data_IF_998732548901
#
_entry.id   IF_998732548901
#
_cell.length_a   1.000
_cell.length_b   1.000
_cell.length_c   1.000
_cell.angle_alpha   90.00
_cell.angle_beta   90.00
_cell.angle_gamma   90.00
#
_symmetry.space_group_name_H-M   'P 1'
#
loop_
_entity.id
_entity.type
_entity.pdbx_description
1 polymer ?
#
# COMPACT_ATOMS: atom_id res chain seq x y z
N UNK A 1 6.82 2.71 -1.06
CA UNK A 1 7.70 4.09 -0.86
C UNK A 1 5.97 4.43 -1.19
N UNK A 2 5.77 4.82 0.52
CA UNK A 2 4.19 5.64 1.12
C UNK A 2 4.90 6.72 1.72
N UNK A 3 4.41 7.67 1.40
CA UNK A 3 4.62 8.90 1.94
C UNK A 3 2.82 10.32 1.98
N UNK A 4 2.82 10.45 2.95
CA UNK A 4 1.82 12.04 2.86
C UNK A 4 1.21 12.57 2.21
N UNK A 5 0.82 12.79 1.14
CA UNK A 5 0.68 13.52 0.49
C UNK A 5 1.13 15.00 0.53
N UNK A 6 0.63 15.28 1.53
CA UNK A 6 0.89 16.81 1.99
C UNK A 6 2.48 17.07 1.52
N UNK A 7 3.34 15.99 1.95
CA UNK A 7 4.53 16.25 1.83
C UNK A 7 5.35 16.12 0.61
N UNK A 8 4.71 15.39 0.04
CA UNK A 8 4.97 15.47 -1.41
C UNK A 8 4.54 16.88 -2.57
N UNK A 9 3.93 17.66 -2.02
CA UNK A 9 3.40 18.68 -2.59
C UNK A 9 4.16 20.08 -1.74
N UNK A 10 4.35 19.78 -0.70
CA UNK A 10 5.47 20.46 0.07
C UNK A 10 7.03 20.33 -0.72
N UNK A 11 7.50 19.06 -0.92
CA UNK A 11 8.49 19.31 -1.78
C UNK A 11 8.80 19.64 -2.99
N UNK A 12 7.61 19.64 -3.75
CA UNK A 12 6.87 19.92 -5.19
C UNK A 12 7.40 22.07 -5.12
N UNK A 13 6.24 22.25 -4.34
CA UNK A 13 6.82 23.75 -3.82
C UNK A 13 8.04 24.29 -3.59
N UNK A 14 8.82 23.74 -3.10
CA UNK A 14 9.72 24.07 -2.37
C UNK A 14 10.87 23.68 -3.58
N UNK A 15 10.46 22.75 -4.36
CA UNK A 15 11.79 22.71 -5.38
C UNK A 15 11.68 23.78 -6.65
N UNK A 16 9.78 24.34 -6.49
CA UNK A 16 9.56 25.40 -7.59
C UNK A 16 9.98 26.50 -6.90
N UNK A 17 10.79 27.07 -5.90
CA UNK A 17 10.93 28.22 -5.23
C UNK A 17 12.60 27.80 -5.09
N UNK A 18 12.67 27.13 -5.12
CA UNK A 18 14.12 26.67 -5.21
C UNK A 18 14.87 26.89 -6.68
N UNK A 19 13.67 26.46 -7.53
CA UNK A 19 13.97 26.37 -9.06
C UNK A 19 14.18 28.18 -9.00
N UNK A 20 12.88 29.16 -9.09
CA UNK A 20 12.69 29.95 -9.59
C UNK A 20 13.50 31.10 -8.76
N UNK A 21 14.72 30.97 -7.93
CA UNK A 21 15.88 31.13 -6.94
C UNK A 21 16.86 31.37 -7.56
N UNK A 22 16.92 30.82 -8.99
CA UNK A 22 18.84 30.04 -9.11
C UNK A 22 18.90 31.11 -10.60
N UNK A 23 19.78 31.44 -10.45
CA UNK A 23 20.78 32.90 -11.36
C UNK A 23 21.14 32.10 -12.53
N UNK A 24 21.27 30.63 -12.62
CA UNK A 24 21.57 29.98 -13.61
C UNK A 24 20.83 28.90 -14.21
N UNK A 25 21.02 28.49 -15.50
CA UNK A 25 20.48 27.15 -16.08
C UNK A 25 20.45 25.75 -15.00
N UNK A 26 19.44 24.98 -14.79
CA UNK A 26 19.67 24.13 -13.90
C UNK A 26 20.04 22.78 -14.36
N UNK A 27 21.08 21.98 -13.93
CA UNK A 27 20.89 20.72 -13.55
C UNK A 27 19.52 19.88 -13.95
N UNK A 28 18.98 18.83 -14.35
CA UNK A 28 17.85 18.13 -14.33
C UNK A 28 18.41 17.24 -12.71
N UNK A 29 17.48 17.71 -11.70
CA UNK A 29 17.79 16.96 -10.69
C UNK A 29 16.39 15.91 -10.62
N UNK A 30 16.73 15.07 -10.09
CA UNK A 30 15.29 13.97 -9.62
C UNK A 30 15.49 13.83 -8.16
N UNK A 31 14.49 14.44 -7.55
CA UNK A 31 14.55 14.42 -6.15
C UNK A 31 13.05 13.24 -5.67
N UNK A 32 13.83 12.24 -4.71
CA UNK A 32 12.97 11.52 -4.35
C UNK A 32 12.00 12.07 -3.27
N UNK A 33 11.06 11.43 -3.08
CA UNK A 33 10.17 11.80 -2.23
C UNK A 33 9.24 10.66 -1.75
N UNK A 34 9.45 10.64 -0.40
CA UNK A 34 9.01 8.75 -0.27
C UNK A 34 9.28 8.48 1.18
N UNK A 35 8.90 6.80 1.43
CA UNK A 35 9.96 6.15 2.38
C UNK A 35 11.16 6.20 2.08
N UNK A 36 11.99 6.85 2.65
CA UNK A 36 13.40 6.47 2.20
C UNK A 36 14.84 6.07 3.22
N UNK A 37 15.81 6.13 2.52
CA UNK A 37 16.73 5.41 3.56
C UNK A 37 17.05 5.98 5.00
N UNK A 38 16.54 7.12 5.15
CA UNK A 38 16.38 7.75 6.64
C UNK A 38 15.32 7.01 7.39
N UNK A 39 14.54 7.30 6.91
CA UNK A 39 12.80 6.71 7.11
C UNK A 39 12.36 5.28 6.51
N UNK A 40 12.79 4.00 6.80
CA UNK A 40 11.85 3.27 5.50
C UNK A 40 11.06 2.49 6.57
N UNK A 41 10.12 2.74 5.40
CA UNK A 41 8.94 2.01 5.59
C UNK A 41 8.29 0.77 4.77
N UNK A 42 8.53 -0.60 5.91
CA UNK A 42 8.63 -1.47 4.18
C UNK A 42 6.79 -2.36 4.47
N UNK A 43 6.46 -3.00 3.26
CA UNK A 43 5.42 -3.78 3.10
C UNK A 43 5.04 -4.19 4.72
N UNK A 44 6.10 -5.19 5.36
CA UNK A 44 6.02 -5.98 6.57
C UNK A 44 5.37 -4.80 7.62
N UNK A 45 5.97 -3.58 7.85
CA UNK A 45 5.52 -2.94 9.13
C UNK A 45 3.80 -2.55 8.59
N UNK A 46 3.48 -2.34 7.24
CA UNK A 46 2.20 -2.22 6.74
C UNK A 46 1.16 -3.28 7.34
N UNK A 47 1.33 -3.98 6.67
CA UNK A 47 0.91 -5.28 7.48
C UNK A 47 0.60 -5.79 8.94
N UNK A 48 1.34 -5.16 9.29
CA UNK A 48 1.35 -5.70 11.32
C UNK A 48 0.82 -4.30 11.17
N UNK A 49 0.94 -3.68 11.23
CA UNK A 49 -0.08 -1.94 11.52
C UNK A 49 -1.62 -2.12 10.96
N UNK A 50 -1.89 -2.78 10.18
CA UNK A 50 -3.02 -3.31 9.37
C UNK A 50 -3.79 -3.66 10.46
N UNK A 51 -2.96 -5.62 10.30
CA UNK A 51 -3.78 -6.11 11.37
C UNK A 51 -3.63 -6.20 13.06
N UNK A 52 -2.96 -5.06 13.55
CA UNK A 52 -3.19 -4.89 14.98
C UNK A 52 -3.94 -3.98 14.75
N UNK A 53 -4.42 -2.39 14.13
CA UNK A 53 -5.38 -1.76 13.92
C UNK A 53 -7.02 -2.34 13.46
N UNK A 54 -6.66 -3.49 12.79
CA UNK A 54 -8.53 -3.71 12.66
C UNK A 54 -8.76 -4.83 13.60
N UNK A 55 -7.90 -5.75 13.93
CA UNK A 55 -8.12 -6.43 15.22
C UNK A 55 -8.61 -5.61 16.37
N UNK A 56 -8.21 -3.97 16.76
CA UNK A 56 -8.77 -3.57 17.87
C UNK A 56 -9.72 -2.51 17.49
N UNK A 57 -9.84 -2.25 16.18
CA UNK A 57 -10.95 -1.80 15.70
C UNK A 57 -11.92 -2.60 14.16
N UNK A 58 -12.66 -3.42 15.05
CA UNK A 58 -12.89 -4.88 13.83
C UNK A 58 -14.22 -3.52 13.04
N UNK A 59 -14.09 -3.81 11.31
CA UNK A 59 -14.89 -3.49 10.78
C UNK A 59 -16.41 -4.02 11.14
N UNK A 60 -17.36 -3.47 10.95
CA UNK A 60 -18.92 -4.21 11.04
C UNK A 60 -19.63 -4.39 9.50
N UNK A 61 -19.73 -6.00 9.93
CA UNK A 61 -20.73 -6.36 8.68
C UNK A 61 -22.37 -5.74 8.67
N UNK A 62 -22.73 -6.05 7.30
CA UNK A 62 -24.13 -6.13 6.90
C UNK A 62 -25.17 -6.54 7.90
N UNK A 63 -24.71 -7.30 8.91
CA UNK A 63 -26.10 -8.17 9.64
C UNK A 63 -25.22 -7.16 11.29
N UNK A 64 -24.67 -5.93 11.26
CA UNK A 64 -23.79 -5.61 12.91
C UNK A 64 -23.06 -6.44 13.27
N UNK A 65 -22.31 -7.44 12.75
CA UNK A 65 -21.29 -8.51 13.49
C UNK A 65 -19.93 -7.89 13.45
N UNK A 66 -18.55 -7.97 14.49
CA UNK A 66 -17.65 -7.71 14.13
C UNK A 66 -16.86 -8.37 12.75
N UNK A 67 -15.98 -8.16 11.89
CA UNK A 67 -15.74 -8.99 10.99
C UNK A 67 -14.58 -9.20 11.67
N UNK A 68 -14.51 -11.03 11.87
CA UNK A 68 -12.86 -11.39 12.16
C UNK A 68 -11.98 -11.33 11.20
N UNK A 69 -10.51 -10.51 12.30
CA UNK A 69 -9.89 -10.29 11.14
C UNK A 69 -8.67 -11.35 11.25
N UNK A 70 -8.53 -12.34 10.33
CA UNK A 70 -7.03 -13.34 10.24
C UNK A 70 -5.75 -12.47 10.05
N UNK A 71 -5.18 -13.55 10.47
CA UNK A 71 -3.13 -12.86 10.24
C UNK A 71 -3.38 -13.11 9.20
N UNK A 72 -2.88 -11.96 8.10
CA UNK A 72 -2.74 -11.75 6.78
C UNK A 72 -1.33 -12.53 7.03
N UNK A 73 -1.25 -13.42 5.76
CA UNK A 73 0.08 -14.22 5.10
C UNK A 73 0.68 -13.16 4.32
N UNK A 74 1.60 -12.91 4.87
CA UNK A 74 3.14 -12.83 3.64
C UNK A 74 3.56 -13.31 3.18
N UNK A 75 3.88 -13.11 1.62
CA UNK A 75 4.38 -13.57 1.05
C UNK A 75 5.80 -13.40 0.41
N UNK A 76 6.95 -13.97 0.30
CA UNK A 76 8.38 -13.33 -0.14
C UNK A 76 8.52 -13.55 -1.07
N UNK A 77 7.75 -13.60 -2.20
CA UNK A 77 7.66 -13.81 -3.73
C UNK A 77 5.92 -14.47 -4.33
N UNK A 78 6.05 -13.65 -5.64
CA UNK A 78 4.73 -14.05 -6.47
C UNK A 78 4.55 -15.40 -6.75
N UNK A 79 6.06 -16.02 -6.76
CA UNK A 79 6.15 -17.48 -6.86
C UNK A 79 5.32 -18.09 -5.52
N UNK A 80 5.39 -17.67 -4.41
CA UNK A 80 5.13 -18.02 -3.10
C UNK A 80 3.84 -18.32 -2.88
N UNK A 81 3.58 -17.21 -3.41
CA UNK A 81 1.26 -16.74 -3.62
C UNK A 81 1.23 -17.41 -4.50
N UNK A 82 1.60 -17.69 -5.60
CA UNK A 82 0.93 -18.43 -6.83
C UNK A 82 0.71 -19.95 -6.40
N UNK A 83 1.74 -20.28 -5.20
CA UNK A 83 2.00 -21.86 -5.04
C UNK A 83 0.86 -22.14 -3.79
N UNK A 84 0.78 -20.95 -3.18
CA UNK A 84 -0.32 -20.91 -2.16
C UNK A 84 -1.56 -20.98 -2.45
N UNK A 85 -2.15 -20.14 -3.13
CA UNK A 85 -3.11 -19.97 -4.16
C UNK A 85 -3.89 -21.71 -5.04
N UNK A 86 -2.98 -21.97 -5.54
CA UNK A 86 -2.87 -23.59 -6.42
C UNK A 86 -3.31 -24.44 -5.81
N UNK A 87 -2.44 -24.42 -3.95
CA UNK A 87 -2.75 -25.65 -3.42
C UNK A 87 -4.19 -25.24 -2.31
N UNK A 88 -4.32 -24.01 -1.79
CA UNK A 88 -5.09 -23.91 -0.77
C UNK A 88 -6.59 -23.42 -1.46
N UNK A 89 -6.96 -23.24 -3.28
CA UNK A 89 -8.16 -22.44 -3.52
C UNK A 89 -8.24 -23.19 -5.18
N UNK A 90 -6.73 -23.26 -5.93
CA UNK A 90 -7.23 -23.58 -6.99
C UNK A 90 -7.61 -25.20 -7.09
N UNK A 91 -6.52 -25.81 -6.34
CA UNK A 91 -6.96 -27.80 -6.33
C UNK A 91 -8.11 -27.63 -5.76
N UNK A 92 -8.69 -27.17 -4.40
CA UNK A 92 -10.34 -27.10 -4.24
C UNK A 92 -11.24 -27.23 -4.96
N UNK A 93 -11.04 -26.07 -5.68
CA UNK A 93 -11.92 -25.25 -6.67
C UNK A 93 -12.47 -26.85 -7.56
N UNK A 94 -10.89 -27.14 -8.55
CA UNK A 94 -11.06 -28.04 -9.16
C UNK A 94 -11.28 -29.49 -8.41
N UNK A 95 -11.66 -29.54 -7.54
CA UNK A 95 -11.99 -30.90 -7.07
C UNK A 95 -13.16 -30.75 -6.74
N UNK A 96 -13.59 -29.27 -6.09
CA UNK A 96 -15.30 -29.06 -6.29
C UNK A 96 -15.57 -29.14 -7.79
N UNK A 97 -15.40 -28.54 -8.58
CA UNK A 97 -15.68 -28.70 -10.21
C UNK A 97 -16.44 -30.29 -10.23
N UNK A 98 -14.96 -31.33 -10.20
CA UNK A 98 -15.56 -32.70 -10.51
C UNK A 98 -16.57 -33.43 -9.97
N UNK A 99 -17.19 -33.02 -8.89
CA UNK A 99 -17.53 -33.24 -8.20
C UNK A 99 -19.30 -32.73 -8.44
N UNK A 100 -19.12 -31.72 -8.68
CA UNK A 100 -20.36 -31.06 -9.73
C UNK A 100 -20.67 -31.73 -10.77
N UNK A 101 -19.64 -32.07 -11.54
CA UNK A 101 -19.86 -32.88 -12.76
C UNK A 101 -20.30 -34.12 -12.92
N UNK A 102 -20.23 -34.81 -11.36
CA UNK A 102 -20.20 -36.56 -11.76
C UNK A 102 -21.29 -36.53 -10.56
N UNK A 103 -21.78 -35.81 -10.20
CA UNK A 103 -22.81 -36.45 -8.49
C UNK A 103 -23.38 -35.19 -8.49
N UNK A 104 -23.54 -34.18 -8.29
CA UNK A 104 -24.10 -33.51 -7.95
C UNK A 104 -25.36 -31.89 -8.95
N UNK A 105 -25.48 -32.65 -9.94
CA UNK A 105 -25.70 -31.61 -11.79
C UNK A 105 -27.38 -30.85 -11.51
N UNK A 106 -26.94 -29.90 -10.95
CA UNK A 106 -27.73 -28.80 -9.99
C UNK A 106 -26.82 -27.46 -10.36
N UNK A 107 -28.04 -26.49 -11.57
CA UNK A 107 -27.69 -25.44 -12.06
C UNK A 107 -27.01 -24.66 -10.50
N UNK A 108 -27.59 -24.86 -9.60
CA UNK A 108 -27.15 -23.60 -8.35
C UNK A 108 -25.73 -23.93 -8.05
N UNK A 109 -24.79 -24.93 -8.30
CA UNK A 109 -23.69 -25.77 -7.76
C UNK A 109 -22.82 -24.99 -8.69
N UNK A 110 -22.97 -25.08 -10.04
CA UNK A 110 -22.73 -24.54 -11.20
C UNK A 110 -22.62 -23.27 -11.11
N UNK A 111 -23.24 -22.40 -10.58
CA UNK A 111 -23.13 -21.16 -11.28
C UNK A 111 -22.35 -20.28 -9.36
N UNK A 112 -22.26 -21.49 -8.20
CA UNK A 112 -21.10 -20.96 -7.59
C UNK A 112 -19.89 -21.52 -7.94
N UNK A 113 -19.72 -22.41 -8.25
CA UNK A 113 -18.45 -22.68 -8.95
C UNK A 113 -17.62 -21.14 -9.95
N UNK A 114 -18.81 -21.12 -11.05
CA UNK A 114 -18.60 -19.73 -11.94
C UNK A 114 -18.02 -18.76 -11.25
N UNK A 115 -19.31 -18.17 -10.11
CA UNK A 115 -18.60 -17.45 -9.10
C UNK A 115 -17.69 -17.00 -8.58
N UNK A 116 -16.68 -18.58 -7.68
CA UNK A 116 -16.02 -18.93 -7.22
C UNK A 116 -14.34 -18.29 -8.31
N UNK A 117 -14.70 -19.12 -9.63
CA UNK A 117 -13.51 -19.06 -10.20
C UNK A 117 -13.67 -17.79 -10.61
N UNK A 118 -14.35 -17.17 -10.91
CA UNK A 118 -13.96 -15.60 -11.09
C UNK A 118 -13.85 -14.68 -10.45
N UNK A 119 -13.54 -14.92 -9.07
CA UNK A 119 -13.33 -14.46 -7.76
C UNK A 119 -11.26 -14.65 -7.29
N UNK A 120 -11.62 -16.05 -7.62
CA UNK A 120 -10.13 -16.50 -7.74
C UNK A 120 -9.40 -15.77 -9.00
N UNK A 121 -9.10 -15.52 -10.20
CA UNK A 121 -9.45 -14.62 -11.48
C UNK A 121 -9.04 -13.70 -10.84
N UNK A 122 -9.97 -12.80 -10.18
CA UNK A 122 -9.97 -11.35 -10.36
C UNK A 122 -8.65 -11.30 -9.17
N UNK A 123 -8.69 -12.38 -7.98
CA UNK A 123 -7.59 -11.56 -7.63
C UNK A 123 -6.38 -12.26 -8.00
N UNK A 124 -6.09 -13.06 -8.71
CA UNK A 124 -4.69 -13.06 -9.17
C UNK A 124 -4.31 -12.25 -9.92
N UNK A 125 -5.58 -11.48 -10.75
CA UNK A 125 -4.80 -10.40 -11.90
C UNK A 125 -4.64 -8.92 -10.98
N UNK A 126 -5.31 -9.04 -10.21
CA UNK A 126 -5.43 -8.01 -8.87
C UNK A 126 -3.41 -7.82 -8.18
N UNK A 127 -3.16 -9.09 -7.83
CA UNK A 127 -1.94 -9.54 -7.26
C UNK A 127 -1.00 -9.31 -7.96
N UNK A 128 -1.16 -10.06 -9.39
CA UNK A 128 -0.29 -9.62 -10.52
C UNK A 128 0.14 -8.15 -11.19
N UNK A 129 -1.20 -7.63 -10.74
CA UNK A 129 -0.73 -5.72 -10.58
C UNK A 129 -0.11 -5.03 -9.94
N UNK A 130 -0.08 -5.57 -8.68
CA UNK A 130 0.57 -4.65 -7.31
C UNK A 130 2.00 -5.72 -7.19
N UNK A 131 2.28 -6.68 -7.78
CA UNK A 131 3.67 -7.79 -7.41
C UNK A 131 4.68 -6.45 -7.74
N UNK A 132 4.94 -5.44 -8.60
CA UNK A 132 6.43 -4.68 -8.39
C UNK A 132 6.23 -3.56 -7.18
N UNK A 133 4.59 -3.81 -6.69
CA UNK A 133 5.13 -2.44 -5.68
C UNK A 133 4.97 -3.51 -4.00
N UNK A 134 4.80 -4.42 -4.36
CA UNK A 134 4.48 -5.64 -2.87
C UNK A 134 5.86 -6.06 -2.89
N UNK A 135 6.52 -6.32 -3.74
CA UNK A 135 7.60 -7.28 -4.13
C UNK A 135 9.04 -6.19 -3.97
N UNK A 136 8.72 -4.74 -4.37
CA UNK A 136 10.02 -4.08 -4.29
C UNK A 136 10.73 -4.20 -2.95
N UNK A 137 11.80 -4.37 -3.29
CA UNK A 137 13.37 -4.50 -2.05
C UNK A 137 13.95 -3.12 -2.45
N UNK A 138 13.75 -2.56 -3.18
CA UNK A 138 14.62 -1.51 -2.89
C UNK A 138 14.68 -0.70 -2.23
N UNK A 139 15.22 0.52 -1.83
CA UNK A 139 14.91 1.30 -0.82
C UNK A 139 15.99 2.54 -1.59
N UNK A 140 14.80 3.75 -1.75
CA UNK A 140 15.28 5.32 -2.31
C UNK A 140 15.78 6.15 -1.46
N UNK A 141 17.30 6.80 -1.91
CA UNK A 141 17.76 8.03 -1.42
C UNK A 141 17.30 8.95 -1.68
N UNK A 142 17.27 9.99 -0.60
CA UNK A 142 16.71 11.17 -0.35
C UNK A 142 17.36 12.15 -0.44
N UNK A 143 18.73 12.22 -0.35
CA UNK A 143 19.86 12.99 -0.51
C UNK A 143 19.22 14.35 -1.41
N UNK A 144 18.95 14.51 -2.33
CA UNK A 144 18.56 15.05 -3.39
C UNK A 144 17.53 16.34 -2.25
N UNK A 145 16.79 15.37 -2.23
CA UNK A 145 15.66 15.77 -1.27
C UNK A 145 15.58 16.99 0.21
N UNK A 146 16.76 15.81 0.97
CA UNK A 146 17.05 16.57 1.74
C UNK A 146 18.02 17.99 1.57
N UNK A 147 18.87 17.57 0.64
CA UNK A 147 19.99 19.50 0.11
C UNK A 147 18.78 20.33 -0.33
N UNK A 148 17.66 20.09 -1.11
CA UNK A 148 16.66 20.74 -1.49
C UNK A 148 15.83 21.35 -0.15
N UNK A 149 15.41 20.73 1.02
CA UNK A 149 15.08 21.46 1.92
C UNK A 149 16.46 22.26 3.15
N UNK A 150 17.64 21.77 2.89
CA UNK A 150 18.21 22.75 3.23
C UNK A 150 19.05 23.73 3.11
N UNK A 151 18.67 24.13 1.77
CA UNK A 151 18.64 24.91 0.55
C UNK A 151 17.46 26.30 0.59
N UNK A 152 16.33 25.65 0.49
CA UNK A 152 14.83 26.52 0.77
C UNK A 152 15.19 26.78 2.32
N UNK A 153 15.39 26.15 3.24
CA UNK A 153 15.21 26.68 4.94
C UNK A 153 16.51 28.03 4.87
N UNK A 154 17.42 28.26 4.08
CA UNK A 154 18.03 29.60 3.72
C UNK A 154 17.47 30.65 3.04
N UNK A 155 16.65 30.39 1.86
CA UNK A 155 16.04 31.54 0.67
C UNK A 155 14.85 31.70 1.33
N UNK A 156 14.13 30.38 1.64
CA UNK A 156 12.40 31.31 1.96
C UNK A 156 12.26 30.88 3.53
N UNK A 157 12.02 32.39 4.23
CA UNK A 157 11.75 32.43 5.63
C UNK A 157 10.50 31.17 6.07
N UNK A 158 9.35 31.06 5.11
CA UNK A 158 8.21 30.21 5.03
C UNK A 158 8.89 28.59 5.07
N UNK A 159 9.68 28.15 4.62
CA UNK A 159 10.57 26.62 4.18
C UNK A 159 9.94 25.85 5.54
N UNK A 160 9.32 25.99 6.70
CA UNK A 160 9.75 25.45 7.94
C UNK A 160 7.87 25.03 7.53
N UNK A 161 7.09 25.30 7.37
CA UNK A 161 5.72 25.93 6.82
C UNK A 161 5.73 24.58 5.75
N UNK A 162 6.44 23.90 4.88
CA UNK A 162 6.55 23.06 3.93
C UNK A 162 7.21 22.16 4.46
N UNK A 163 7.14 21.48 5.23
CA UNK A 163 8.46 20.61 5.33
C UNK A 163 7.73 19.01 4.75
N UNK A 164 8.78 18.31 4.22
CA UNK A 164 9.17 16.92 4.05
C UNK A 164 10.12 16.17 3.98
N UNK A 165 10.33 16.35 5.16
CA UNK A 165 11.65 15.24 5.94
C UNK A 165 10.85 14.17 5.71
N UNK A 166 11.45 12.99 5.43
CA UNK A 166 11.09 11.30 6.15
C UNK A 166 11.11 11.48 7.06
N UNK A 167 12.40 11.90 7.97
CA UNK A 167 12.85 11.53 9.27
C UNK A 167 11.44 12.08 10.61
N UNK A 168 10.86 12.72 10.20
CA UNK A 168 10.05 13.48 10.93
C UNK A 168 8.50 12.50 10.72
N UNK A 169 8.26 11.83 10.20
CA UNK A 169 7.41 11.10 9.89
C UNK A 169 7.55 9.63 11.34
N UNK A 170 6.48 9.57 12.47
CA UNK A 170 6.25 8.50 12.98
C UNK A 170 4.92 7.52 12.08
N UNK A 171 6.14 6.76 11.14
CA UNK A 171 4.89 6.07 10.25
C UNK A 171 3.86 4.89 11.46
N UNK A 172 3.93 4.75 12.57
CA UNK A 172 2.96 3.97 13.36
C UNK A 172 1.65 4.97 14.16
N UNK A 173 2.31 5.92 14.49
CA UNK A 173 1.03 6.88 14.67
C UNK A 173 0.16 7.66 13.13
N UNK A 174 1.48 7.86 12.76
CA UNK A 174 0.59 8.43 11.29
C UNK A 174 -0.19 7.03 10.64
N UNK A 175 0.09 5.79 10.41
CA UNK A 175 -1.14 4.89 9.78
C UNK A 175 -2.23 4.76 11.02
N UNK A 176 -1.88 4.57 12.35
CA UNK A 176 -2.94 3.75 13.17
C UNK A 176 -4.01 5.30 13.57
N UNK A 177 -3.16 6.40 13.67
CA UNK A 177 -4.14 7.51 14.41
C UNK A 177 -5.16 8.67 13.08
N UNK A 178 -3.86 8.49 12.06
CA UNK A 178 -4.89 9.62 10.82
C UNK A 178 -4.97 8.58 9.54
N UNK A 179 -4.27 7.96 9.27
CA UNK A 179 -4.30 6.82 7.84
C UNK A 179 -5.78 5.95 7.65
N UNK A 180 -5.26 4.88 8.38
CA UNK A 180 -6.52 4.20 8.50
C UNK A 180 -7.95 4.47 9.47
N UNK A 181 -7.88 5.49 10.44
CA UNK A 181 -9.39 5.86 10.94
C UNK A 181 -9.67 6.98 9.61
N UNK A 182 -9.07 7.20 8.90
CA UNK A 182 -9.42 8.27 7.60
C UNK A 182 -10.20 7.41 6.79
N UNK A 183 -9.78 6.18 6.53
CA UNK A 183 -9.67 5.12 5.33
C UNK A 183 -11.24 4.65 5.65
N UNK A 184 -11.58 4.42 6.66
CA UNK A 184 -12.36 3.78 7.30
C UNK A 184 -13.68 4.72 7.40
N UNK A 185 -13.42 5.94 7.89
CA UNK A 185 -14.49 7.31 7.55
C UNK A 185 -14.86 7.49 6.50
N UNK A 186 -14.19 7.27 5.68
CA UNK A 186 -14.19 8.06 3.75
C UNK A 186 -14.20 6.77 2.74
N UNK A 187 -13.64 6.00 2.78
CA UNK A 187 -13.57 5.09 1.26
C UNK A 187 -14.50 3.54 1.68
N UNK A 188 -14.40 2.89 3.23
CA UNK A 188 -14.88 2.04 3.48
C UNK A 188 -16.52 2.25 3.90
N UNK A 189 -17.26 2.71 3.27
CA UNK A 189 -18.16 2.62 3.75
C UNK A 189 -19.44 1.67 2.81
#
# INVERSE_FOLDING_TARGET
>A
MQIPADMVINALIMAMVEYANRSTTPSEIIYHVGSSLRNPFKFSNLTELINRYFVQNPLIDKDGKPIKVGKLTAFSSMASFRIYMAIRYSLALKVFHLAINTVLFQKSYKDKYIALERKLKRGMRLAELYEPYVFFKGIFDDANSEKLQIAASKTCPEAHAFNFDPASINWEAYMMDAHFPGLVKHVLK
#
